data_IF_527102142277
#
_entry.id   IF_527102142277
#
_cell.length_a   1.000
_cell.length_b   1.000
_cell.length_c   1.000
_cell.angle_alpha   90.00
_cell.angle_beta   90.00
_cell.angle_gamma   90.00
#
_symmetry.space_group_name_H-M   'P 1'
#
loop_
_entity.id
_entity.type
_entity.pdbx_description
1 polymer ?
#
# COMPACT_ATOMS: atom_id res chain seq x y z
N UNK A 1 -12.13 15.04 -2.64
CA UNK A 1 -11.01 15.89 -1.95
C UNK A 1 -9.70 15.95 -1.55
N UNK A 2 -8.64 16.83 -1.15
CA UNK A 2 -7.20 16.29 -1.64
C UNK A 2 -7.31 16.03 0.63
N UNK A 3 -6.27 14.67 0.56
CA UNK A 3 -6.06 14.58 1.63
C UNK A 3 -5.12 15.76 2.38
N UNK A 4 -5.85 15.59 4.22
CA UNK A 4 -4.80 16.62 5.31
C UNK A 4 -4.17 15.32 5.87
N UNK A 5 -2.72 15.95 6.18
CA UNK A 5 -2.56 15.74 7.06
C UNK A 5 -2.04 16.93 8.32
N UNK A 6 -1.82 17.37 9.53
CA UNK A 6 -1.70 18.49 10.23
C UNK A 6 -1.20 18.05 11.57
N UNK A 7 -0.37 18.82 12.00
CA UNK A 7 -0.04 18.79 13.73
C UNK A 7 -0.04 19.67 14.27
N UNK A 8 -0.69 19.99 15.74
CA UNK A 8 -1.03 21.10 16.03
C UNK A 8 0.00 21.38 17.28
N UNK A 9 0.55 22.76 17.75
CA UNK A 9 1.50 22.89 18.54
C UNK A 9 1.64 21.99 19.92
N UNK A 10 2.60 21.70 20.15
CA UNK A 10 2.88 21.07 21.05
C UNK A 10 2.59 19.07 21.41
N UNK A 11 1.55 18.64 20.17
CA UNK A 11 1.25 17.70 20.13
C UNK A 11 2.64 16.58 19.30
N UNK A 12 2.73 15.39 19.79
CA UNK A 12 4.03 14.56 19.40
C UNK A 12 3.02 13.72 18.47
N UNK A 13 2.29 13.79 17.90
CA UNK A 13 1.68 13.10 16.65
C UNK A 13 0.78 14.32 15.67
N UNK A 14 0.71 13.36 14.62
CA UNK A 14 -0.10 14.26 13.56
C UNK A 14 -1.39 12.85 13.22
N UNK A 15 -2.48 14.13 12.12
CA UNK A 15 -3.87 13.82 12.45
C UNK A 15 -4.09 14.01 10.81
N UNK A 16 -4.60 12.57 10.43
CA UNK A 16 -5.36 12.60 9.27
C UNK A 16 -7.07 12.87 9.14
N UNK A 17 -7.16 13.55 7.78
CA UNK A 17 -8.37 13.63 7.42
C UNK A 17 -8.85 13.21 5.86
N UNK A 18 -9.54 12.50 5.33
CA UNK A 18 -10.06 12.23 3.82
C UNK A 18 -11.48 11.84 4.02
N UNK A 19 -11.56 12.04 2.46
CA UNK A 19 -13.56 11.67 2.77
C UNK A 19 -13.69 10.51 2.88
N UNK A 20 -13.11 9.78 2.44
CA UNK A 20 -13.58 8.02 2.34
C UNK A 20 -12.35 7.25 3.08
N UNK A 21 -11.54 7.96 4.28
CA UNK A 21 -11.19 7.27 5.02
C UNK A 21 -10.89 7.82 6.48
N UNK A 22 -11.29 6.92 7.53
CA UNK A 22 -11.40 6.94 8.91
C UNK A 22 -10.04 8.11 9.51
N UNK A 23 -10.60 8.91 9.89
CA UNK A 23 -8.94 9.85 10.71
C UNK A 23 -8.46 8.86 11.20
N UNK A 24 -6.92 8.46 10.79
CA UNK A 24 -5.85 7.91 11.41
C UNK A 24 -5.29 9.32 12.72
N UNK A 25 -4.58 8.59 13.56
CA UNK A 25 -2.99 9.11 14.16
C UNK A 25 -2.01 8.40 14.20
N UNK A 26 -1.18 9.77 13.90
CA UNK A 26 0.38 8.93 13.42
C UNK A 26 0.91 9.20 14.49
N UNK A 27 1.48 8.79 16.17
CA UNK A 27 2.70 9.05 17.01
C UNK A 27 3.70 8.87 16.68
N UNK A 28 4.47 9.94 16.88
CA UNK A 28 6.19 10.50 16.84
C UNK A 28 6.39 10.21 18.11
N UNK A 29 7.29 9.08 18.08
CA UNK A 29 8.23 8.93 19.26
C UNK A 29 9.64 9.86 19.25
N UNK A 30 10.46 10.36 20.24
CA UNK A 30 11.75 10.28 20.46
C UNK A 30 13.16 9.29 20.13
N UNK A 31 13.64 9.54 19.53
CA UNK A 31 14.65 8.71 19.56
C UNK A 31 15.60 8.56 20.53
N UNK A 32 16.04 7.31 20.69
CA UNK A 32 17.11 6.91 21.92
C UNK A 32 17.89 7.73 22.47
N UNK A 33 17.79 9.18 22.40
CA UNK A 33 18.57 10.02 22.57
C UNK A 33 17.32 10.97 23.64
N UNK A 34 16.07 10.61 23.43
CA UNK A 34 15.24 11.24 23.87
C UNK A 34 14.68 12.76 22.94
N UNK A 35 15.17 12.64 21.42
CA UNK A 35 15.04 13.74 20.69
C UNK A 35 13.71 13.66 19.66
N UNK A 36 13.08 14.86 20.12
CA UNK A 36 11.59 14.86 18.86
C UNK A 36 12.40 14.42 17.48
N UNK A 37 11.97 14.50 16.23
CA UNK A 37 12.32 14.55 15.02
C UNK A 37 11.95 16.06 14.52
N UNK A 38 12.45 16.68 13.42
CA UNK A 38 11.76 17.72 12.76
C UNK A 38 10.65 17.14 12.07
N UNK A 39 9.35 17.94 12.06
CA UNK A 39 8.25 17.53 11.39
C UNK A 39 8.18 18.60 10.19
N UNK A 40 8.65 18.18 8.74
CA UNK A 40 8.36 18.56 7.85
C UNK A 40 7.02 18.62 6.74
N UNK A 41 6.35 19.27 6.37
CA UNK A 41 5.18 19.31 5.04
C UNK A 41 5.55 19.88 4.46
N UNK A 42 4.77 19.36 3.28
CA UNK A 42 4.31 19.74 1.47
C UNK A 42 3.32 18.95 0.85
N UNK A 43 2.99 19.77 0.18
CA UNK A 43 1.91 19.30 -1.16
C UNK A 43 2.54 18.12 -1.84
N UNK A 44 1.76 17.23 -2.06
CA UNK A 44 1.51 16.21 -3.59
C UNK A 44 1.76 16.62 -4.54
N UNK A 45 2.38 18.03 -4.75
CA UNK A 45 2.16 18.97 -6.10
C UNK A 45 3.28 18.57 -7.04
N UNK A 46 3.00 18.49 -8.52
CA UNK A 46 4.09 18.18 -9.31
C UNK A 46 5.44 20.05 -9.25
N UNK A 47 6.36 19.39 -8.86
CA UNK A 47 7.24 20.60 -9.56
C UNK A 47 6.96 21.23 -11.03
N UNK A 48 6.52 21.97 -11.21
CA UNK A 48 6.32 22.55 -12.52
C UNK A 48 7.48 23.41 -13.20
N UNK A 49 7.87 24.40 -12.09
CA UNK A 49 9.07 25.02 -12.33
C UNK A 49 10.41 24.43 -12.97
N UNK A 50 10.67 23.17 -12.34
CA UNK A 50 12.03 22.14 -12.24
C UNK A 50 11.18 21.28 -13.72
N UNK A 51 10.34 20.71 -13.73
CA UNK A 51 10.17 19.63 -15.03
C UNK A 51 9.75 20.70 -16.36
N UNK A 52 8.94 21.58 -16.42
CA UNK A 52 8.51 22.27 -17.33
C UNK A 52 8.65 23.71 -17.61
N UNK A 53 9.33 24.59 -16.80
CA UNK A 53 9.76 25.86 -16.75
C UNK A 53 8.33 26.59 -16.25
N UNK A 54 7.63 26.35 -16.02
CA UNK A 54 6.14 26.90 -15.54
C UNK A 54 6.04 27.66 -14.31
N UNK A 55 5.33 28.10 -13.71
CA UNK A 55 5.36 28.49 -12.53
C UNK A 55 4.43 27.72 -11.46
N UNK A 56 4.81 27.31 -10.27
CA UNK A 56 4.06 26.08 -9.54
C UNK A 56 3.16 26.72 -8.81
N UNK A 57 1.90 26.26 -8.59
CA UNK A 57 1.03 27.00 -7.81
C UNK A 57 0.72 26.79 -5.99
N UNK A 58 1.98 26.69 -5.99
CA UNK A 58 2.04 26.52 -4.37
C UNK A 58 3.85 26.22 -4.25
N UNK A 59 4.33 27.27 -3.80
CA UNK A 59 6.23 26.97 -3.50
C UNK A 59 6.42 25.84 -2.71
N UNK A 60 5.20 24.77 -1.93
CA UNK A 60 5.54 23.55 -1.26
C UNK A 60 5.06 22.72 -1.91
N UNK A 61 5.89 22.06 -3.23
CA UNK A 61 5.91 20.89 -3.60
C UNK A 61 6.31 19.65 -3.64
N UNK A 62 5.83 18.23 -4.25
CA UNK A 62 6.84 17.31 -4.27
C UNK A 62 8.19 16.81 -3.62
N UNK A 63 9.22 17.79 -4.17
CA UNK A 63 10.69 17.30 -3.88
C UNK A 63 11.19 18.20 -2.75
N UNK A 64 10.43 19.11 -1.84
CA UNK A 64 11.01 19.53 -0.58
C UNK A 64 11.54 19.27 0.14
N UNK A 65 10.92 17.88 0.62
CA UNK A 65 12.20 16.98 1.21
C UNK A 65 14.12 17.46 0.83
N UNK A 66 14.08 16.22 -0.74
CA UNK A 66 15.21 16.71 -0.93
C UNK A 66 15.72 18.27 -0.61
N UNK A 67 15.18 19.47 -1.41
CA UNK A 67 15.51 20.38 -0.73
C UNK A 67 15.88 20.69 0.36
N UNK A 68 15.14 20.30 1.66
CA UNK A 68 15.31 21.07 3.19
C UNK A 68 16.43 19.87 3.19
N UNK A 69 16.49 18.63 2.98
CA UNK A 69 17.66 17.62 3.74
C UNK A 69 18.77 17.54 3.27
N UNK A 70 19.02 17.94 1.79
CA UNK A 70 20.48 18.10 0.84
C UNK A 70 20.80 19.06 0.86
N UNK A 71 19.87 20.53 -0.29
CA UNK A 71 20.37 21.36 -0.36
C UNK A 71 20.00 22.57 0.73
N UNK A 72 19.71 22.07 2.04
CA UNK A 72 19.39 22.66 2.95
C UNK A 72 18.59 24.20 2.89
N UNK A 73 17.42 23.91 2.04
CA UNK A 73 16.37 25.32 1.71
C UNK A 73 15.03 25.18 2.73
N UNK A 74 15.49 25.40 3.87
CA UNK A 74 14.45 25.46 4.72
C UNK A 74 12.91 26.18 4.70
N UNK A 75 13.34 26.88 3.67
CA UNK A 75 11.78 27.39 3.18
C UNK A 75 11.55 27.21 2.29
N UNK A 76 11.58 26.03 1.55
CA UNK A 76 10.29 24.77 0.93
C UNK A 76 9.44 24.05 1.37
N UNK A 77 9.33 23.85 2.62
CA UNK A 77 8.54 23.40 3.61
C UNK A 77 7.72 24.08 4.10
N UNK A 78 6.32 23.66 3.72
CA UNK A 78 5.21 24.40 4.81
C UNK A 78 5.15 24.55 6.46
N UNK A 79 5.56 25.94 6.65
CA UNK A 79 5.56 26.26 7.88
C UNK A 79 4.19 25.89 8.79
N UNK A 80 3.36 25.92 7.83
CA UNK A 80 1.57 26.28 8.87
C UNK A 80 1.47 24.87 9.13
N UNK A 81 2.41 23.87 9.61
CA UNK A 81 2.12 22.48 10.26
C UNK A 81 1.66 21.53 9.23
N UNK A 82 1.00 21.54 8.29
CA UNK A 82 -0.31 20.92 7.31
C UNK A 82 0.27 20.78 5.85
N UNK A 83 -0.01 19.74 5.31
CA UNK A 83 -0.25 19.37 4.29
C UNK A 83 -0.59 18.45 3.35
N UNK A 84 -0.39 17.53 2.12
CA UNK A 84 -1.10 16.64 1.55
C UNK A 84 0.19 15.28 1.80
N UNK A 85 1.38 16.06 2.20
CA UNK A 85 2.63 14.54 2.77
C UNK A 85 3.11 15.08 3.47
N UNK A 86 3.38 14.64 4.48
CA UNK A 86 4.55 15.01 5.95
C UNK A 86 6.14 14.00 6.01
N UNK A 87 7.43 13.86 6.27
CA UNK A 87 8.37 13.58 6.64
C UNK A 87 8.65 13.59 8.08
N UNK A 88 9.08 12.87 8.65
CA UNK A 88 9.63 13.22 10.03
C UNK A 88 11.36 13.00 9.79
N UNK A 89 12.01 13.99 10.06
CA UNK A 89 13.71 14.49 10.08
C UNK A 89 14.40 13.67 11.20
N UNK A 90 14.80 12.33 11.73
CA UNK A 90 15.38 12.00 12.30
C UNK A 90 17.05 12.22 12.11
N UNK A 91 17.50 12.54 13.18
CA UNK A 91 19.34 12.72 12.93
C UNK A 91 20.16 11.86 13.75
N UNK A 92 20.01 10.30 13.45
CA UNK A 92 20.73 9.34 14.09
C UNK A 92 22.16 9.49 13.83
N UNK A 93 23.09 9.38 14.70
CA UNK A 93 24.53 8.94 15.09
C UNK A 93 24.82 7.55 15.22
N UNK A 94 24.53 6.81 14.14
CA UNK A 94 24.88 5.38 14.12
C UNK A 94 26.38 4.48 14.29
N UNK A 95 26.77 3.95 15.56
CA UNK A 95 28.51 3.73 15.25
C UNK A 95 28.50 2.06 14.61
N UNK A 96 29.57 2.22 14.20
CA UNK A 96 30.02 0.60 13.25
C UNK A 96 29.34 -0.36 14.67
N UNK A 97 29.10 -1.58 13.45
CA UNK A 97 28.53 -2.72 14.23
C UNK A 97 27.34 -1.94 15.57
N UNK A 98 26.85 -1.37 15.38
CA UNK A 98 25.53 -0.79 15.85
C UNK A 98 24.37 -0.39 15.01
N UNK A 99 23.33 -0.29 15.78
CA UNK A 99 22.08 0.22 15.28
C UNK A 99 21.32 1.27 16.55
N UNK A 100 20.15 1.68 15.73
CA UNK A 100 19.47 2.74 16.40
C UNK A 100 17.70 2.25 15.80
N UNK A 101 16.88 2.30 17.45
CA UNK A 101 15.26 2.18 16.78
C UNK A 101 14.62 3.59 16.87
N UNK A 102 14.23 3.42 15.75
CA UNK A 102 12.58 4.76 16.02
C UNK A 102 11.52 3.97 16.04
N UNK A 103 10.42 4.24 17.31
CA UNK A 103 8.99 3.62 17.14
C UNK A 103 8.01 4.36 16.91
N UNK A 104 7.02 4.10 15.74
CA UNK A 104 6.05 4.42 15.44
C UNK A 104 4.84 4.09 15.46
N UNK A 105 3.72 4.75 15.89
CA UNK A 105 2.44 3.92 15.69
C UNK A 105 1.42 4.71 14.70
N UNK A 106 1.11 4.31 13.99
CA UNK A 106 -0.45 4.42 12.81
C UNK A 106 -1.26 3.71 13.50
N UNK A 107 -2.61 4.79 14.19
CA UNK A 107 -3.67 3.71 14.40
C UNK A 107 -5.05 4.86 14.08
N UNK A 108 -6.02 3.95 14.20
CA UNK A 108 -7.42 4.18 13.91
C UNK A 108 -7.74 5.32 14.80
N UNK A 109 -8.58 6.25 14.85
CA UNK A 109 -9.54 7.03 15.78
C UNK A 109 -11.09 6.63 15.47
N UNK A 110 -10.93 5.47 16.36
CA UNK A 110 -12.71 4.79 16.89
C UNK A 110 -13.42 6.32 17.29
N UNK A 111 -14.77 6.15 16.88
CA UNK A 111 -15.36 6.86 17.29
C UNK A 111 -15.83 7.57 18.25
N UNK A 112 -15.54 6.63 19.38
CA UNK A 112 -15.77 6.90 21.01
C UNK A 112 -14.73 7.07 21.69
N UNK A 113 -13.56 7.19 21.12
CA UNK A 113 -12.15 7.71 21.61
C UNK A 113 -11.76 9.22 21.09
N UNK A 114 -12.57 10.35 21.69
CA UNK A 114 -12.15 11.74 21.28
C UNK A 114 -11.00 12.13 21.76
N UNK A 115 -10.25 10.91 22.64
CA UNK A 115 -8.64 11.02 23.31
C UNK A 115 -8.01 10.48 22.57
N UNK A 116 -6.90 11.12 21.82
CA UNK A 116 -5.72 10.32 21.51
C UNK A 116 -5.27 9.02 22.58
N UNK A 117 -4.83 7.85 22.55
CA UNK A 117 -4.37 6.75 23.17
C UNK A 117 -3.04 7.23 23.50
N UNK A 118 -2.73 7.51 24.87
CA UNK A 118 -1.50 7.89 25.14
C UNK A 118 -0.80 6.68 24.51
N UNK A 119 0.76 6.48 24.43
CA UNK A 119 1.64 5.45 24.20
C UNK A 119 2.30 5.30 25.17
N UNK A 120 2.35 3.90 25.47
CA UNK A 120 3.17 3.55 26.35
C UNK A 120 4.50 2.52 25.41
N UNK A 121 5.51 3.07 25.08
CA UNK A 121 6.48 2.28 24.29
C UNK A 121 6.96 1.25 25.13
N UNK A 122 6.75 0.78 26.04
CA UNK A 122 6.91 -0.61 26.45
C UNK A 122 5.78 -1.17 26.05
N UNK A 123 4.87 -1.43 25.60
CA UNK A 123 3.29 -1.85 25.18
C UNK A 123 3.90 -2.21 23.71
N UNK A 124 4.58 -1.67 23.03
CA UNK A 124 5.15 -1.92 21.65
C UNK A 124 5.81 -3.19 21.41
N UNK A 125 6.89 -3.16 22.74
CA UNK A 125 7.90 -4.26 22.56
C UNK A 125 6.87 -5.61 22.78
N UNK A 126 6.41 -5.36 23.63
CA UNK A 126 5.27 -6.83 23.83
C UNK A 126 4.39 -7.15 22.90
N UNK A 127 4.11 -5.80 22.13
CA UNK A 127 2.58 -6.56 21.20
C UNK A 127 3.79 -6.59 19.87
N UNK A 128 5.35 -6.92 19.44
CA UNK A 128 6.09 -7.15 18.38
C UNK A 128 5.99 -8.78 19.17
N UNK A 129 6.77 -8.71 20.29
CA UNK A 129 6.60 -10.17 21.04
C UNK A 129 5.62 -11.53 20.89
N UNK A 130 4.71 -10.53 20.88
CA UNK A 130 2.86 -11.85 21.69
C UNK A 130 2.95 -11.75 19.87
N UNK A 131 3.38 -10.97 18.89
CA UNK A 131 3.01 -11.06 17.28
C UNK A 131 3.92 -11.87 16.53
N UNK A 132 4.75 -12.06 17.09
CA UNK A 132 5.87 -13.46 16.75
C UNK A 132 5.79 -14.37 17.18
N UNK A 133 5.02 -14.44 18.82
CA UNK A 133 4.30 -15.89 18.93
C UNK A 133 3.38 -16.51 18.46
N UNK A 134 2.58 -15.53 18.57
CA UNK A 134 1.54 -16.01 17.59
C UNK A 134 1.59 -16.19 15.83
N UNK A 135 2.88 -15.68 15.29
CA UNK A 135 2.86 -16.11 13.97
C UNK A 135 3.45 -17.45 13.73
N UNK A 136 4.69 -17.66 14.99
CA UNK A 136 5.20 -19.30 15.22
C UNK A 136 4.04 -19.85 15.32
N UNK A 137 3.22 -19.96 16.26
CA UNK A 137 2.02 -20.98 16.70
C UNK A 137 1.22 -20.97 15.45
N UNK A 138 1.02 -19.99 14.85
CA UNK A 138 -0.27 -20.11 13.76
C UNK A 138 0.64 -20.77 12.72
N UNK A 139 1.98 -20.73 12.22
CA UNK A 139 2.74 -21.75 10.81
C UNK A 139 3.17 -22.90 11.38
N UNK A 140 3.11 -23.10 12.65
CA UNK A 140 3.55 -24.23 13.12
C UNK A 140 2.25 -25.69 12.76
N UNK A 141 1.02 -24.81 13.03
CA UNK A 141 -0.43 -25.40 12.64
C UNK A 141 -0.47 -25.41 10.93
N UNK A 142 0.27 -24.75 10.04
CA UNK A 142 0.23 -25.02 8.31
C UNK A 142 1.07 -25.58 7.72
N UNK A 143 2.11 -25.43 8.60
CA UNK A 143 3.27 -26.36 7.73
C UNK A 143 3.53 -27.70 8.23
N UNK A 144 4.33 -28.53 7.62
CA UNK A 144 3.82 -30.37 7.63
C UNK A 144 5.07 -30.56 8.89
N UNK A 145 4.89 -31.12 9.33
CA UNK A 145 5.56 -31.16 10.83
C UNK A 145 6.81 -32.06 10.57
N UNK A 146 7.06 -32.84 8.92
CA UNK A 146 8.60 -33.20 8.95
C UNK A 146 9.17 -32.21 8.53
N UNK A 147 9.15 -31.16 8.23
CA UNK A 147 10.38 -30.06 7.66
C UNK A 147 10.84 -29.80 8.96
N UNK A 148 12.60 -29.56 8.20
CA UNK A 148 13.93 -29.41 9.43
C UNK A 148 13.29 -27.76 9.14
N UNK A 149 14.86 -27.22 9.99
CA UNK A 149 14.76 -25.95 10.30
C UNK A 149 14.78 -25.51 9.43
N UNK A 150 15.48 -25.57 7.95
CA UNK A 150 15.48 -24.88 7.16
C UNK A 150 14.65 -24.82 5.93
N UNK A 151 14.40 -25.82 5.35
CA UNK A 151 13.14 -26.00 5.18
C UNK A 151 11.74 -25.46 5.75
N UNK A 152 11.44 -25.19 7.30
CA UNK A 152 10.07 -24.63 7.57
C UNK A 152 10.23 -23.02 7.12
N UNK A 153 11.82 -22.50 7.28
CA UNK A 153 12.08 -20.95 7.12
C UNK A 153 11.88 -20.88 5.71
N UNK A 154 11.89 -21.49 4.32
CA UNK A 154 11.48 -21.64 2.89
C UNK A 154 10.50 -21.31 2.70
N UNK A 155 9.66 -22.44 3.41
CA UNK A 155 8.28 -22.00 3.36
C UNK A 155 7.69 -20.82 4.18
N UNK A 156 8.32 -20.57 5.20
CA UNK A 156 7.44 -18.82 5.79
C UNK A 156 8.41 -17.81 5.20
N UNK A 157 9.10 -18.18 4.40
CA UNK A 157 9.86 -17.15 3.47
C UNK A 157 8.86 -16.65 2.17
N UNK A 158 8.26 -17.71 1.77
CA UNK A 158 7.50 -18.18 0.37
C UNK A 158 6.18 -17.69 0.70
N UNK A 159 5.19 -18.16 2.12
CA UNK A 159 4.22 -17.52 2.33
C UNK A 159 4.18 -15.64 2.59
N UNK A 160 5.42 -15.32 3.49
CA UNK A 160 5.40 -14.06 3.33
C UNK A 160 5.71 -13.02 2.33
N UNK A 161 6.48 -13.95 1.17
CA UNK A 161 6.75 -13.33 -0.14
C UNK A 161 5.33 -13.13 -1.21
N UNK A 162 4.29 -14.06 -0.93
CA UNK A 162 2.96 -13.67 -1.25
C UNK A 162 2.16 -12.60 -0.60
N UNK A 163 2.32 -12.56 1.03
CA UNK A 163 1.66 -11.60 1.76
C UNK A 163 2.17 -10.28 1.25
N UNK A 164 3.29 -10.23 0.95
CA UNK A 164 3.73 -8.74 0.69
C UNK A 164 3.71 -8.38 -1.09
N UNK A 165 3.15 -9.66 -1.65
CA UNK A 165 2.63 -8.81 -2.96
C UNK A 165 1.45 -8.38 -3.18
N UNK A 166 0.26 -9.05 -2.17
CA UNK A 166 -0.98 -7.90 -1.98
C UNK A 166 -0.38 -6.47 -1.88
N UNK A 167 -1.31 -5.83 -3.01
CA UNK A 167 -0.82 -4.13 -3.61
C UNK A 167 -2.75 -3.71 -3.60
N UNK A 168 -2.40 -2.74 -3.09
CA UNK A 168 -3.95 -2.07 -3.30
C UNK A 168 -3.68 -1.28 -4.94
N UNK A 169 -4.48 -2.06 -5.59
CA UNK A 169 -4.60 -1.86 -6.78
C UNK A 169 -5.65 -0.58 -7.17
N UNK A 170 -5.49 0.76 -7.65
CA UNK A 170 -6.36 1.49 -8.42
C UNK A 170 -6.40 1.94 -9.97
N UNK A 171 -7.56 1.53 -10.60
CA UNK A 171 -7.12 1.39 -11.75
C UNK A 171 -8.81 1.61 -12.45
N UNK A 172 -8.98 2.68 -13.20
CA UNK A 172 -10.62 2.89 -13.53
C UNK A 172 -9.78 3.59 -14.99
N UNK A 173 -10.55 2.41 -16.03
CA UNK A 173 -10.32 2.92 -17.55
C UNK A 173 -11.36 4.22 -17.81
N UNK A 174 -11.99 4.03 -17.43
CA UNK A 174 -12.97 5.66 -17.78
C UNK A 174 -12.20 6.60 -17.81
N UNK A 175 -11.60 6.71 -16.38
CA UNK A 175 -10.79 7.62 -15.75
C UNK A 175 -9.39 8.25 -16.78
N UNK A 176 -8.71 6.88 -16.80
CA UNK A 176 -7.51 6.41 -17.52
C UNK A 176 -7.76 7.48 -19.32
N UNK A 177 -8.99 6.58 -19.90
CA UNK A 177 -9.01 7.66 -21.16
C UNK A 177 -9.51 8.85 -21.26
N UNK A 178 -10.01 9.18 -19.93
CA UNK A 178 -10.41 10.65 -20.22
C UNK A 178 -9.60 11.33 -19.70
N UNK A 179 -8.54 11.07 -18.89
CA UNK A 179 -6.90 11.51 -18.05
C UNK A 179 -7.53 13.05 -17.49
N UNK A 180 -6.75 12.92 -16.80
CA UNK A 180 -6.88 14.10 -15.14
C UNK A 180 -6.65 15.31 -15.77
N UNK A 181 -8.20 16.02 -15.65
CA UNK A 181 -8.04 17.11 -15.82
C UNK A 181 -7.19 18.19 -15.09
N UNK A 182 -6.01 18.05 -13.70
CA UNK A 182 -5.34 19.06 -13.29
C UNK A 182 -4.28 18.70 -14.23
N UNK A 183 -3.80 17.83 -14.95
CA UNK A 183 -2.38 17.57 -16.20
C UNK A 183 -3.00 18.22 -17.14
N UNK A 184 -1.67 18.81 -17.67
CA UNK A 184 -1.93 19.50 -19.01
C UNK A 184 -2.52 18.61 -20.20
N UNK A 185 -3.95 18.84 -20.76
CA UNK A 185 -4.91 17.97 -21.76
C UNK A 185 -3.89 16.80 -22.07
N UNK A 186 -4.68 15.44 -22.17
CA UNK A 186 -3.81 14.41 -22.64
C UNK A 186 -3.90 14.79 -24.27
N UNK A 187 -2.36 14.07 -24.51
CA UNK A 187 -2.06 14.56 -26.52
C UNK A 187 -3.49 14.34 -27.31
N UNK A 188 -3.70 14.10 -28.11
CA UNK A 188 -4.93 13.73 -28.96
C UNK A 188 -4.03 12.48 -29.78
N UNK A 189 -2.69 12.42 -29.68
CA UNK A 189 -2.03 10.85 -29.78
C UNK A 189 -2.38 10.16 -28.67
N UNK A 190 -2.42 9.98 -27.60
CA UNK A 190 -3.34 9.53 -26.23
C UNK A 190 -4.41 8.68 -26.64
N UNK A 191 -5.12 9.64 -26.42
CA UNK A 191 -6.95 9.45 -26.88
C UNK A 191 -6.77 8.35 -28.24
N UNK A 192 -5.82 8.44 -29.08
CA UNK A 192 -6.29 7.78 -30.21
C UNK A 192 -5.63 6.03 -30.26
N UNK A 193 -5.00 5.29 -29.28
CA UNK A 193 -4.20 4.51 -29.36
C UNK A 193 -4.15 4.08 -27.64
N UNK A 194 -5.31 4.68 -27.03
CA UNK A 194 -5.86 4.17 -25.41
C UNK A 194 -5.34 2.30 -25.61
N UNK A 195 -4.66 2.13 -24.21
CA UNK A 195 -4.90 0.55 -24.02
C UNK A 195 -6.00 0.18 -23.39
N UNK A 196 -6.04 -0.78 -23.51
CA UNK A 196 -7.48 -1.55 -22.98
C UNK A 196 -8.86 -0.68 -22.83
N UNK A 197 -9.35 0.23 -24.45
CA UNK A 197 -10.17 0.94 -24.52
C UNK A 197 -11.61 0.43 -24.82
N UNK A 198 -11.42 -1.23 -24.93
CA UNK A 198 -12.57 -2.01 -25.03
C UNK A 198 -13.30 -2.48 -23.43
N UNK A 199 -12.49 -1.86 -22.18
CA UNK A 199 -12.78 -2.16 -21.18
C UNK A 199 -13.34 -0.75 -20.37
N UNK A 200 -14.10 -0.52 -20.78
CA UNK A 200 -14.35 1.27 -20.19
C UNK A 200 -14.80 0.62 -18.91
N UNK A 201 -15.97 0.19 -18.51
CA UNK A 201 -16.59 -0.64 -17.27
C UNK A 201 -15.35 -1.35 -16.24
N UNK A 202 -14.35 -1.29 -16.47
CA UNK A 202 -13.48 -2.26 -15.58
C UNK A 202 -12.99 -1.22 -14.23
N UNK A 203 -13.09 -1.47 -13.54
CA UNK A 203 -13.03 -0.37 -11.70
C UNK A 203 -12.67 -1.41 -11.41
N UNK A 204 -10.95 -1.01 -10.92
CA UNK A 204 -10.15 -1.57 -9.96
C UNK A 204 -9.75 -0.94 -9.04
N UNK A 205 -10.35 -1.31 -7.47
CA UNK A 205 -10.21 -0.47 -6.36
C UNK A 205 -10.15 -1.45 -4.98
N UNK A 206 -9.28 -2.53 -5.62
CA UNK A 206 -9.21 -3.24 -4.45
C UNK A 206 -7.49 -3.87 -3.80
N UNK A 207 -7.53 -4.68 -2.97
CA UNK A 207 -6.42 -5.37 -2.47
C UNK A 207 -6.26 -6.69 -3.16
N UNK A 208 -5.21 -6.65 -4.53
CA UNK A 208 -4.93 -8.02 -5.38
C UNK A 208 -3.50 -8.73 -5.04
N UNK A 209 -3.64 -9.66 -4.93
CA UNK A 209 -1.93 -10.63 -5.23
C UNK A 209 -1.42 -10.49 -6.34
N UNK A 210 -0.20 -9.80 -6.43
CA UNK A 210 0.20 -9.40 -7.57
C UNK A 210 1.69 -10.51 -7.55
N UNK A 211 1.57 -11.04 -9.30
CA UNK A 211 2.97 -11.58 -9.51
C UNK A 211 4.61 -11.31 -8.67
N UNK A 212 4.51 -9.98 -8.82
CA UNK A 212 5.96 -9.42 -8.05
C UNK A 212 5.40 -8.29 -7.60
N UNK A 213 6.37 -7.61 -6.18
CA UNK A 213 5.66 -6.10 -5.96
C UNK A 213 5.96 -5.25 -6.65
N UNK A 214 7.15 -5.42 -7.51
CA UNK A 214 8.39 -4.20 -8.15
C UNK A 214 8.55 -4.20 -9.53
N UNK A 215 8.78 -5.47 -9.85
CA UNK A 215 8.68 -5.70 -11.69
C UNK A 215 7.51 -6.01 -12.02
N UNK A 216 6.30 -6.58 -11.23
CA UNK A 216 5.16 -6.90 -11.97
C UNK A 216 3.74 -6.22 -10.74
N UNK A 217 4.07 -4.97 -10.54
CA UNK A 217 2.71 -4.52 -9.32
C UNK A 217 1.24 -4.06 -10.19
N UNK A 218 1.30 -5.21 -10.40
CA UNK A 218 -0.37 -5.26 -11.80
C UNK A 218 -0.47 -6.68 -11.67
N UNK A 219 -2.11 -7.01 -12.02
CA UNK A 219 -2.64 -8.14 -11.67
C UNK A 219 -2.19 -8.81 -12.89
N UNK A 220 -2.40 -10.28 -12.75
CA UNK A 220 -2.36 -11.48 -14.04
C UNK A 220 -3.84 -12.36 -13.77
N UNK A 221 -4.64 -12.53 -13.64
CA UNK A 221 -5.65 -13.51 -13.74
C UNK A 221 -4.98 -14.83 -13.61
N UNK A 222 -4.48 -15.37 -14.55
CA UNK A 222 -3.50 -17.25 -14.28
C UNK A 222 -2.67 -17.06 -13.49
N UNK A 223 -1.76 -15.96 -13.52
CA UNK A 223 -1.00 -16.12 -12.18
C UNK A 223 -1.66 -16.24 -10.42
N UNK A 224 -2.91 -15.36 -10.45
CA UNK A 224 -3.45 -14.90 -9.15
C UNK A 224 -3.91 -16.55 -8.88
N UNK A 225 -4.91 -17.21 -10.22
CA UNK A 225 -4.95 -18.71 -10.22
C UNK A 225 -4.72 -19.63 -9.53
N UNK A 226 -3.03 -19.19 -9.27
CA UNK A 226 -1.55 -20.08 -8.75
C UNK A 226 -1.56 -19.71 -7.08
N UNK A 227 -1.60 -18.39 -7.29
CA UNK A 227 -1.32 -17.77 -6.04
C UNK A 227 -2.69 -17.68 -4.70
N UNK A 228 -3.48 -18.26 -5.20
CA UNK A 228 -4.64 -18.75 -4.65
C UNK A 228 -4.69 -20.13 -3.63
N UNK A 229 -3.90 -21.16 -4.56
CA UNK A 229 -3.57 -22.37 -3.47
C UNK A 229 -3.00 -22.18 -2.76
N UNK A 230 -1.57 -21.46 -2.50
CA UNK A 230 -1.10 -21.57 -1.09
C UNK A 230 -1.42 -20.41 -0.24
N UNK A 231 -2.08 -19.49 -0.77
CA UNK A 231 -3.43 -18.38 0.47
C UNK A 231 -4.25 -19.40 0.90
N UNK A 232 -4.65 -20.33 0.32
CA UNK A 232 -5.87 -21.19 0.72
C UNK A 232 -5.38 -21.78 2.02
N UNK A 233 -4.50 -21.89 2.53
CA UNK A 233 -3.60 -22.55 3.65
C UNK A 233 -3.49 -21.73 4.81
N UNK A 234 -3.09 -20.41 4.34
CA UNK A 234 -3.10 -19.44 5.42
C UNK A 234 -4.47 -18.28 5.49
N UNK A 235 -4.63 -18.12 4.78
CA UNK A 235 -6.22 -17.22 4.47
C UNK A 235 -7.02 -17.68 3.20
N UNK A 236 -7.63 -18.21 3.64
CA UNK A 236 -8.93 -19.28 2.51
C UNK A 236 -9.93 -18.12 2.39
N UNK A 237 -10.01 -17.18 3.17
CA UNK A 237 -10.88 -16.01 2.44
C UNK A 237 -10.89 -15.01 1.90
N UNK A 238 -9.50 -14.65 1.75
CA UNK A 238 -8.79 -13.60 0.96
C UNK A 238 -8.74 -14.77 -0.27
N UNK A 239 -8.28 -15.57 -0.55
CA UNK A 239 -8.58 -17.04 -1.36
C UNK A 239 -9.66 -17.05 -2.70
N UNK A 240 -10.80 -17.30 -2.03
CA UNK A 240 -12.32 -16.86 -2.25
C UNK A 240 -12.49 -15.46 -2.62
N UNK A 241 -11.83 -14.36 -2.02
CA UNK A 241 -12.32 -13.10 -2.49
C UNK A 241 -11.73 -12.82 -3.65
N UNK A 242 -10.53 -13.34 -3.78
CA UNK A 242 -9.84 -12.82 -5.36
C UNK A 242 -10.23 -13.46 -6.83
N UNK A 243 -10.76 -14.89 -6.22
CA UNK A 243 -11.69 -15.49 -7.37
C UNK A 243 -12.43 -14.89 -7.48
N UNK A 244 -13.38 -14.70 -6.79
CA UNK A 244 -14.90 -13.52 -6.75
C UNK A 244 -14.59 -12.48 -7.80
N UNK A 245 -13.93 -11.61 -6.91
CA UNK A 245 -13.31 -10.83 -7.69
C UNK A 245 -13.19 -10.66 -8.80
N UNK A 246 -12.35 -10.85 -9.84
CA UNK A 246 -12.50 -11.47 -11.36
C UNK A 246 -14.01 -11.22 -11.79
N UNK A 247 -14.71 -11.66 -11.37
CA UNK A 247 -16.13 -12.09 -11.55
C UNK A 247 -17.13 -11.45 -11.40
N UNK A 248 -16.74 -10.02 -10.96
CA UNK A 248 -17.82 -9.10 -10.47
C UNK A 248 -17.33 -8.36 -11.73
N UNK A 249 -19.13 -7.75 -12.00
CA UNK A 249 -19.79 -6.82 -12.98
C UNK A 249 -18.49 -5.47 -13.04
N UNK A 250 -17.91 -5.38 -12.06
CA UNK A 250 -16.72 -4.26 -12.45
C UNK A 250 -15.72 -4.78 -13.10
N UNK A 251 -15.08 -6.10 -13.26
CA UNK A 251 -13.76 -6.90 -13.41
C UNK A 251 -14.35 -7.38 -14.95
N UNK A 252 -15.21 -8.40 -14.74
CA UNK A 252 -15.11 -9.00 -15.79
C UNK A 252 -16.36 -8.85 -17.12
N UNK A 253 -16.03 -8.88 -18.15
CA UNK A 253 -16.59 -7.79 -19.45
C UNK A 253 -18.00 -8.81 -19.83
N UNK A 254 -18.79 -7.75 -20.47
CA UNK A 254 -20.30 -8.35 -20.37
C UNK A 254 -20.21 -9.61 -21.30
N UNK A 255 -19.33 -10.04 -22.02
CA UNK A 255 -19.39 -11.33 -22.62
C UNK A 255 -18.77 -12.39 -22.12
N UNK A 256 -18.65 -12.32 -20.57
CA UNK A 256 -18.17 -13.11 -19.97
C UNK A 256 -16.47 -13.39 -19.85
N UNK A 257 -15.77 -12.55 -20.56
CA UNK A 257 -13.77 -12.59 -20.41
C UNK A 257 -13.18 -12.21 -19.16
N UNK A 258 -12.86 -13.14 -18.20
CA UNK A 258 -11.70 -12.49 -17.21
C UNK A 258 -10.96 -11.74 -18.14
N UNK A 259 -10.44 -10.39 -17.45
CA UNK A 259 -9.38 -9.81 -18.22
C UNK A 259 -8.14 -10.38 -17.70
N UNK A 260 -7.06 -10.37 -18.54
CA UNK A 260 -6.15 -11.01 -18.54
C UNK A 260 -4.81 -10.69 -17.47
N UNK A 261 -4.59 -9.11 -17.85
CA UNK A 261 -3.28 -8.25 -17.32
C UNK A 261 -3.69 -6.92 -17.94
N UNK A 262 -2.60 -6.28 -16.82
CA UNK A 262 -2.64 -4.90 -17.25
C UNK A 262 -2.31 -4.12 -18.66
N UNK A 263 -1.53 -4.64 -19.32
CA UNK A 263 -1.35 -4.43 -20.71
C UNK A 263 -1.91 -5.09 -21.92
N UNK A 264 -2.65 -5.78 -21.93
CA UNK A 264 -4.17 -6.19 -22.57
C UNK A 264 -5.27 -7.13 -21.65
N UNK A 265 -5.91 -6.65 -21.48
CA UNK A 265 -6.88 -7.07 -20.55
C UNK A 265 -7.93 -8.60 -21.71
N UNK A 266 -7.81 -7.43 -22.94
CA UNK A 266 -8.46 -8.70 -23.56
C UNK A 266 -7.37 -10.10 -24.03
N UNK A 267 -6.52 -10.31 -23.58
CA UNK A 267 -5.39 -11.30 -24.33
C UNK A 267 -5.99 -12.61 -23.62
N UNK A 268 -5.55 -13.71 -24.24
CA UNK A 268 -5.65 -15.06 -24.05
C UNK A 268 -4.95 -15.28 -22.73
N UNK A 269 -5.79 -15.85 -21.86
CA UNK A 269 -4.83 -16.99 -20.76
C UNK A 269 -5.19 -17.91 -20.59
N UNK A 270 -4.30 -19.30 -19.77
CA UNK A 270 -4.91 -20.71 -19.92
C UNK A 270 -6.20 -20.45 -18.73
N UNK A 271 -6.86 -21.44 -18.88
CA UNK A 271 -8.27 -21.29 -17.80
C UNK A 271 -8.28 -22.23 -17.05
N UNK A 272 -7.38 -21.39 -16.25
CA UNK A 272 -6.64 -22.32 -14.55
C UNK A 272 -7.77 -21.43 -13.65
N UNK A 273 -8.50 -20.60 -13.59
CA UNK A 273 -9.49 -19.67 -13.31
C UNK A 273 -10.24 -20.98 -12.30
N UNK A 274 -11.32 -21.70 -12.44
CA UNK A 274 -12.32 -22.96 -12.78
C UNK A 274 -11.52 -23.84 -12.25
N UNK A 275 -10.12 -24.32 -12.08
CA UNK A 275 -9.73 -25.10 -11.31
C UNK A 275 -9.13 -24.65 -10.13
N UNK A 276 -8.49 -23.52 -9.95
CA UNK A 276 -8.37 -22.85 -8.59
C UNK A 276 -9.25 -22.50 -7.90
N UNK A 277 -10.93 -22.29 -8.65
CA UNK A 277 -12.18 -22.17 -7.73
C UNK A 277 -12.23 -23.36 -7.21
N UNK A 278 -12.68 -24.29 -7.74
CA UNK A 278 -12.52 -26.22 -7.58
C UNK A 278 -11.07 -26.34 -6.25
N UNK A 279 -9.93 -25.87 -6.47
CA UNK A 279 -9.51 -26.52 -5.24
C UNK A 279 -9.06 -25.43 -4.17
N UNK A 280 -9.25 -24.42 -4.28
CA UNK A 280 -9.91 -23.40 -3.09
C UNK A 280 -10.91 -24.05 -2.02
N UNK A 281 -12.56 -24.44 -3.10
CA UNK A 281 -13.72 -24.64 -2.28
C UNK A 281 -12.91 -26.55 -1.86
N UNK A 282 -11.82 -27.35 -2.23
CA UNK A 282 -12.04 -28.40 -1.41
C UNK A 282 -11.19 -28.29 -0.36
N UNK A 283 -9.92 -27.17 -0.49
CA UNK A 283 -9.50 -26.99 0.31
C UNK A 283 -9.92 -26.03 1.67
N UNK A 284 -10.67 -26.11 1.45
CA UNK A 284 -12.08 -24.77 2.19
C UNK A 284 -13.46 -24.97 2.86
N UNK A 285 -13.63 -26.66 2.45
CA UNK A 285 -14.98 -27.08 2.88
C UNK A 285 -14.90 -28.14 3.96
N UNK A 286 -13.46 -28.04 4.44
CA UNK A 286 -13.89 -29.20 5.72
C UNK A 286 -13.00 -29.23 6.89
N UNK A 287 -13.07 -27.53 7.69
CA UNK A 287 -12.61 -27.38 8.67
C UNK A 287 -13.81 -26.28 9.65
#
# INVERSE_FOLDING_TARGET
MRPKIEQKDGEAFLRTKHDTLEPFLFDINPDEDGQLPEVLFTENETNFKRLYQLENRTPYVKDAFHEYVINKRKDLVNPKQRGTKVGLYYRLKVKANSSATIRLRLYRLFDDAKTPMKLDFNEIDQIFEQRTQEAEKFYSTVMHPQLNADEKNTVRQAYAGLLHSKQFYHYIVEDWIAGDADVMSSSETRKQNVRNKDWPHLYCRDILSMPDKWEYPWFASWDLAFHVIPFAHIDPHFSKTQIRLLLREWYMHPNGQIPAYEFNFSDVNPPVSAWAAWRVYKMSTDK
#
